data_IF_397394199446
#
_entry.id   IF_397394199446
#
_cell.length_a   1.000
_cell.length_b   1.000
_cell.length_c   1.000
_cell.angle_alpha   90.00
_cell.angle_beta   90.00
_cell.angle_gamma   90.00
#
_symmetry.space_group_name_H-M   'P 1'
#
loop_
_entity.id
_entity.type
_entity.pdbx_description
1 polymer ?
#
# COMPACT_ATOMS: atom_id res chain seq x y z
N UNK A 1 6.17 22.91 17.08
CA UNK A 1 7.48 22.22 17.25
C UNK A 1 7.59 21.07 16.01
N UNK A 2 8.00 20.13 15.73
CA UNK A 2 8.11 18.74 14.44
C UNK A 2 7.56 18.49 15.10
N UNK A 3 6.45 17.82 14.14
CA UNK A 3 5.42 16.42 14.65
C UNK A 3 6.46 15.30 14.35
N UNK A 4 6.61 14.36 14.99
CA UNK A 4 7.56 13.31 14.58
C UNK A 4 7.10 12.09 15.16
N UNK A 5 6.68 10.91 14.00
CA UNK A 5 6.41 9.45 14.59
C UNK A 5 7.60 8.81 14.75
N UNK A 6 7.34 7.38 15.55
CA UNK A 6 8.58 6.33 15.59
C UNK A 6 8.25 5.25 15.18
N UNK A 7 8.79 4.33 14.59
CA UNK A 7 8.44 2.88 13.99
C UNK A 7 9.74 1.77 14.33
N UNK A 8 9.87 1.03 15.75
CA UNK A 8 10.88 0.06 15.80
C UNK A 8 10.00 -0.93 16.51
N UNK A 9 10.78 -2.04 16.45
CA UNK A 9 10.50 -3.33 16.81
C UNK A 9 10.01 -3.44 18.24
N UNK A 10 10.26 -2.55 19.55
CA UNK A 10 9.37 -2.54 20.62
C UNK A 10 7.65 -1.97 20.19
N UNK A 11 7.64 -1.61 19.34
CA UNK A 11 6.07 -1.28 19.05
C UNK A 11 5.11 -2.50 18.64
N UNK A 12 4.09 -2.44 19.19
CA UNK A 12 2.89 -3.51 18.72
C UNK A 12 2.95 -3.15 17.57
N UNK A 13 2.40 -4.49 16.68
CA UNK A 13 1.92 -4.38 15.27
C UNK A 13 0.45 -2.73 14.64
N UNK A 14 -0.49 -2.66 16.23
CA UNK A 14 -1.12 -1.58 16.03
C UNK A 14 -0.59 -0.09 16.47
N UNK A 15 0.26 -0.38 16.83
CA UNK A 15 1.22 1.12 17.30
C UNK A 15 1.96 1.43 16.34
N UNK A 16 2.56 0.56 15.20
CA UNK A 16 3.41 0.95 14.25
C UNK A 16 2.32 1.40 12.93
N UNK A 17 1.29 0.56 12.92
CA UNK A 17 -0.15 1.00 11.96
C UNK A 17 -0.78 2.24 11.76
N UNK A 18 -0.83 2.53 13.34
CA UNK A 18 -1.44 3.94 13.81
C UNK A 18 0.54 5.25 13.93
N UNK A 19 1.46 4.92 13.69
CA UNK A 19 2.53 5.57 13.62
C UNK A 19 2.80 5.85 11.77
N UNK A 20 2.56 4.73 11.33
CA UNK A 20 2.84 5.13 9.55
C UNK A 20 1.35 5.74 8.88
N UNK A 21 0.14 5.32 9.22
CA UNK A 21 -1.23 6.30 9.06
C UNK A 21 -0.95 7.50 9.56
N UNK A 22 -0.71 7.94 10.70
CA UNK A 22 -0.44 9.26 11.13
C UNK A 22 0.89 10.10 10.39
N UNK A 23 1.87 9.19 9.75
CA UNK A 23 2.80 9.37 9.08
C UNK A 23 2.56 10.02 7.53
N UNK A 24 1.78 9.31 7.07
CA UNK A 24 0.79 9.53 5.62
C UNK A 24 0.09 10.66 5.97
N UNK A 25 -0.90 11.43 6.87
CA UNK A 25 -2.03 12.09 7.06
C UNK A 25 -1.00 13.84 6.27
N UNK A 26 -1.74 14.07 5.60
CA UNK A 26 -1.27 15.60 4.98
C UNK A 26 -1.05 16.91 6.08
N UNK A 27 -2.48 17.07 6.43
CA UNK A 27 -2.49 18.00 7.38
C UNK A 27 -2.01 17.98 8.65
N UNK A 28 -2.83 17.02 9.78
CA UNK A 28 -2.15 16.88 10.92
C UNK A 28 -1.29 15.99 11.32
N UNK A 29 -0.63 14.81 10.15
CA UNK A 29 0.38 14.20 10.49
C UNK A 29 1.40 14.20 10.57
N UNK A 30 2.41 13.51 11.19
CA UNK A 30 3.99 13.55 11.35
C UNK A 30 4.35 13.75 10.41
N UNK A 31 5.65 14.91 10.74
CA UNK A 31 5.99 15.51 9.32
C UNK A 31 7.68 14.43 9.27
N UNK A 32 8.26 13.89 10.10
CA UNK A 32 9.14 13.05 10.61
C UNK A 32 8.70 11.52 10.93
N UNK A 33 9.39 10.24 10.08
CA UNK A 33 9.10 9.50 10.96
C UNK A 33 10.56 8.36 11.09
N UNK A 34 10.71 8.17 12.67
CA UNK A 34 12.27 7.80 12.94
C UNK A 34 11.73 6.12 12.93
N UNK A 35 12.44 5.45 11.93
CA UNK A 35 12.55 4.43 11.21
C UNK A 35 14.35 3.08 12.20
N UNK A 36 13.47 2.52 12.76
CA UNK A 36 14.55 1.61 12.85
C UNK A 36 14.33 0.16 11.61
N UNK A 37 15.98 -0.49 11.79
CA UNK A 37 15.37 -1.91 10.53
C UNK A 37 14.12 -1.96 10.17
N UNK A 38 13.24 -2.36 10.82
CA UNK A 38 12.03 -2.73 10.96
C UNK A 38 11.36 -1.99 9.86
N UNK A 39 11.41 -0.80 9.98
CA UNK A 39 10.58 0.10 8.56
C UNK A 39 11.38 -0.69 7.21
N UNK A 40 12.13 -1.36 7.35
CA UNK A 40 12.64 -2.33 5.67
C UNK A 40 11.69 -2.69 5.72
N UNK A 41 10.91 -3.35 6.33
CA UNK A 41 9.69 -4.90 6.70
C UNK A 41 7.94 -4.24 5.60
N UNK A 42 7.57 -4.47 5.01
CA UNK A 42 5.86 -4.47 4.99
C UNK A 42 5.01 -3.43 4.14
N UNK A 43 5.79 -2.14 4.22
CA UNK A 43 5.25 -1.01 4.09
C UNK A 43 5.74 -0.06 3.10
N UNK A 44 4.89 0.63 2.55
CA UNK A 44 5.09 1.92 1.48
C UNK A 44 5.44 3.01 2.05
N UNK A 45 6.28 3.80 1.98
CA UNK A 45 6.55 5.44 2.00
C UNK A 45 6.67 6.24 0.78
N UNK A 46 5.94 5.70 -0.63
CA UNK A 46 6.07 6.10 -1.50
C UNK A 46 5.16 7.92 -1.90
N UNK A 47 4.84 8.29 -0.74
CA UNK A 47 4.30 9.83 -0.34
C UNK A 47 5.62 10.86 0.00
N UNK A 48 6.66 10.22 0.47
CA UNK A 48 7.52 10.34 1.15
C UNK A 48 8.62 10.81 -0.09
N UNK A 49 9.61 11.74 -0.16
CA UNK A 49 10.82 11.76 -1.33
C UNK A 49 11.52 12.52 -0.61
N UNK A 50 12.06 12.38 0.89
CA UNK A 50 13.04 12.62 2.00
C UNK A 50 13.46 11.45 2.42
N UNK A 51 15.23 10.89 2.35
CA UNK A 51 15.23 9.55 2.95
C UNK A 51 16.79 10.03 3.88
N UNK A 52 16.84 10.05 5.26
CA UNK A 52 17.92 10.59 6.12
C UNK A 52 18.34 9.15 6.19
N UNK A 53 19.92 8.73 6.07
CA UNK A 53 20.14 7.34 6.73
C UNK A 53 21.49 7.58 7.48
N UNK A 54 21.61 7.46 8.78
CA UNK A 54 22.22 7.71 9.68
C UNK A 54 23.29 7.00 9.90
N UNK A 55 23.24 5.67 9.55
CA UNK A 55 23.86 4.32 9.21
C UNK A 55 23.77 3.61 7.96
N UNK A 56 24.42 3.37 7.57
CA UNK A 56 24.24 2.55 5.68
C UNK A 56 24.70 1.14 6.27
N UNK A 57 24.01 0.14 5.82
CA UNK A 57 24.06 -1.59 6.04
C UNK A 57 25.32 -1.64 5.03
N UNK A 58 25.67 -2.80 5.67
CA UNK A 58 26.79 -3.60 4.98
C UNK A 58 26.59 -4.06 4.20
N UNK A 59 25.74 -4.84 3.80
CA UNK A 59 24.68 -5.90 2.50
C UNK A 59 23.99 -4.40 1.67
N UNK A 60 24.56 -4.26 0.52
CA UNK A 60 24.18 -3.48 -0.67
C UNK A 60 22.34 -4.20 -0.45
N UNK A 61 21.83 -5.23 -0.47
CA UNK A 61 21.02 -5.59 -0.63
C UNK A 61 19.51 -5.01 0.60
N UNK A 62 20.58 -4.59 1.58
CA UNK A 62 19.88 -4.11 2.51
C UNK A 62 19.38 -2.58 2.48
N UNK A 63 20.28 -1.87 1.17
CA UNK A 63 20.39 -0.35 1.10
C UNK A 63 19.13 -0.43 -0.21
N UNK A 64 19.49 -1.14 -1.06
CA UNK A 64 18.13 -1.48 -2.37
C UNK A 64 16.57 -1.53 -1.57
N UNK A 65 16.40 -2.69 -0.90
CA UNK A 65 15.68 -2.31 0.16
C UNK A 65 14.72 -1.30 0.95
N UNK A 66 15.38 -0.34 1.68
CA UNK A 66 15.55 0.72 2.14
C UNK A 66 15.15 1.69 1.31
N UNK A 67 16.15 2.12 0.38
CA UNK A 67 15.52 3.20 -0.38
C UNK A 67 14.00 2.33 -1.47
N UNK A 68 14.07 1.29 -2.10
CA UNK A 68 12.76 0.92 -2.76
C UNK A 68 11.74 0.72 -1.91
N UNK A 69 11.73 1.62 -0.39
CA UNK A 69 10.37 1.78 0.47
C UNK A 69 9.90 3.21 -0.06
N UNK A 70 10.12 4.07 -0.78
CA UNK A 70 9.99 5.15 -1.26
C UNK A 70 10.01 5.25 -2.84
N UNK A 71 10.90 4.20 -3.32
CA UNK A 71 11.47 4.26 -5.08
C UNK A 71 10.15 3.08 -5.69
N UNK A 72 9.37 3.11 -5.34
CA UNK A 72 8.11 2.51 -6.18
C UNK A 72 7.33 2.73 -7.34
N UNK A 73 6.52 2.34 -7.87
CA UNK A 73 5.58 2.64 -8.92
C UNK A 73 4.31 3.77 -8.30
N UNK A 74 4.26 4.73 -8.26
CA UNK A 74 3.37 5.43 -7.92
C UNK A 74 4.08 6.81 -7.27
N UNK A 75 5.27 6.89 -6.83
CA UNK A 75 6.46 7.73 -6.56
C UNK A 75 6.33 9.00 -7.63
N UNK A 76 5.52 10.45 -7.11
CA UNK A 76 5.75 11.79 -7.62
C UNK A 76 6.95 12.13 -7.66
N UNK A 77 7.81 11.87 -7.19
CA UNK A 77 8.99 13.07 -6.85
C UNK A 77 10.32 12.23 -6.63
N UNK A 78 11.18 13.65 -7.05
CA UNK A 78 12.39 12.96 -7.30
C UNK A 78 13.01 12.75 -5.40
N UNK A 79 13.46 11.47 -5.49
CA UNK A 79 13.89 10.99 -4.08
C UNK A 79 14.77 11.43 -3.61
N UNK A 80 15.52 12.07 -2.38
CA UNK A 80 16.55 12.57 -1.89
C UNK A 80 17.37 11.89 -0.44
N UNK A 81 18.22 11.31 -1.26
CA UNK A 81 19.18 10.82 0.30
C UNK A 81 20.23 11.55 0.50
N UNK A 82 20.20 11.81 1.93
CA UNK A 82 20.93 12.18 2.49
C UNK A 82 21.24 11.06 3.86
N UNK A 83 22.86 11.25 3.50
CA UNK A 83 23.75 10.22 4.31
C UNK A 83 24.45 11.01 5.25
N UNK A 84 24.34 11.70 6.05
CA UNK A 84 25.65 12.13 7.03
C UNK A 84 26.43 11.11 7.35
N UNK A 85 28.08 11.89 7.42
CA UNK A 85 28.94 10.92 7.60
C UNK A 85 30.10 11.60 8.48
N UNK A 86 30.94 11.30 9.46
CA UNK A 86 31.80 11.53 9.84
C UNK A 86 33.00 11.29 8.79
N UNK A 87 34.23 12.09 8.65
CA UNK A 87 35.16 12.04 7.44
C UNK A 87 36.32 10.93 8.62
N UNK A 88 37.04 9.81 7.80
CA UNK A 88 37.63 8.73 8.33
C UNK A 88 36.99 7.85 9.58
N UNK A 89 35.47 7.29 8.97
CA UNK A 89 35.05 6.56 9.92
C UNK A 89 34.95 5.86 8.88
N UNK A 90 34.57 4.30 9.11
CA UNK A 90 33.58 3.25 8.36
C UNK A 90 32.50 3.34 7.28
N UNK A 91 31.88 4.29 7.79
CA UNK A 91 30.33 4.94 7.43
C UNK A 91 31.16 5.71 5.85
N UNK A 92 32.40 6.72 5.97
CA UNK A 92 32.59 7.13 5.11
C UNK A 92 33.17 6.43 3.99
N UNK A 93 33.92 5.29 4.32
CA UNK A 93 34.26 4.23 3.37
C UNK A 93 33.32 3.47 2.71
N UNK A 94 31.93 3.47 3.31
CA UNK A 94 31.13 2.64 3.04
C UNK A 94 29.86 3.63 2.19
N UNK A 95 29.73 5.06 2.18
CA UNK A 95 29.49 6.40 1.00
C UNK A 95 30.21 6.01 -0.14
N UNK A 96 31.28 6.27 0.05
CA UNK A 96 32.59 5.72 -1.16
C UNK A 96 32.32 5.49 -2.18
N UNK A 97 32.46 3.68 -1.23
CA UNK A 97 31.98 2.89 -2.30
C UNK A 97 30.71 2.32 -2.58
N UNK A 98 29.89 2.75 -2.29
CA UNK A 98 28.55 2.60 -2.52
C UNK A 98 27.77 3.88 -3.77
N UNK A 99 28.31 5.09 -3.58
CA UNK A 99 28.59 5.99 -4.31
C UNK A 99 29.13 5.68 -5.92
N UNK A 100 30.89 5.42 -5.69
CA UNK A 100 31.34 5.89 -6.97
C UNK A 100 31.50 4.25 -7.77
N UNK A 101 31.44 3.64 -6.53
CA UNK A 101 32.16 1.76 -6.87
C UNK A 101 30.36 1.20 -7.32
N UNK A 102 29.55 1.45 -6.86
CA UNK A 102 28.16 0.60 -7.51
C UNK A 102 27.35 1.41 -7.56
N UNK A 103 26.84 3.11 -7.64
CA UNK A 103 26.12 3.85 -8.12
C UNK A 103 24.79 3.80 -7.34
N UNK A 104 24.80 2.71 -6.17
CA UNK A 104 23.76 2.39 -5.67
C UNK A 104 22.39 3.23 -4.75
N UNK A 105 23.08 4.79 -5.02
CA UNK A 105 21.71 6.05 -4.57
C UNK A 105 21.31 6.38 -5.65
N UNK A 106 22.11 6.50 -7.04
CA UNK A 106 20.94 7.05 -8.10
C UNK A 106 20.40 5.77 -8.74
N UNK A 107 21.22 4.40 -9.14
CA UNK A 107 20.52 3.64 -9.57
C UNK A 107 19.99 2.37 -8.75
N UNK A 108 19.00 1.57 -8.99
CA UNK A 108 18.44 0.15 -8.77
C UNK A 108 19.80 -0.54 -9.14
N UNK A 109 20.40 -1.28 -8.06
CA UNK A 109 21.75 -1.97 -7.87
C UNK A 109 21.81 -3.29 -8.17
N UNK A 110 21.21 -4.28 -8.90
CA UNK A 110 21.18 -5.50 -9.37
C UNK A 110 22.48 -6.70 -8.69
N UNK A 111 23.20 -5.82 -9.10
CA UNK A 111 24.94 -6.08 -9.50
C UNK A 111 25.43 -6.25 -7.92
N UNK A 112 24.81 -5.28 -6.86
CA UNK A 112 25.48 -5.33 -5.71
C UNK A 112 26.14 -6.19 -4.95
N UNK A 113 25.09 -7.12 -4.72
CA UNK A 113 25.65 -8.66 -4.28
C UNK A 113 26.45 -8.91 -4.68
N UNK A 114 26.56 -9.43 -5.71
CA UNK A 114 27.88 -10.07 -6.20
C UNK A 114 29.13 -9.77 -6.68
N UNK A 115 28.98 -8.25 -6.53
CA UNK A 115 30.93 -7.12 -6.55
C UNK A 115 30.59 -7.33 -4.98
N UNK A 116 30.13 -6.82 -4.04
CA UNK A 116 30.13 -7.41 -2.30
C UNK A 116 30.91 -8.87 -2.23
N UNK A 117 30.35 -9.40 -2.22
CA UNK A 117 30.98 -11.36 -2.33
C UNK A 117 32.35 -11.09 -2.54
N UNK A 118 32.06 -10.71 -3.68
CA UNK A 118 33.96 -10.70 -4.65
C UNK A 118 34.77 -9.80 -3.85
N UNK A 119 34.51 -8.22 -3.49
CA UNK A 119 35.83 -7.67 -2.96
C UNK A 119 35.22 -7.72 -1.38
N UNK A 120 34.94 -8.52 -0.42
CA UNK A 120 34.30 -8.54 0.65
C UNK A 120 35.36 -8.62 1.72
N UNK A 121 36.52 -9.26 1.34
CA UNK A 121 37.84 -9.32 2.56
C UNK A 121 38.45 -8.36 2.22
N UNK A 122 38.67 -7.32 1.29
CA UNK A 122 39.64 -6.29 0.76
C UNK A 122 38.29 -4.97 1.21
N UNK A 123 37.04 -4.85 1.60
CA UNK A 123 36.15 -4.00 1.50
C UNK A 123 36.60 -3.98 3.34
N UNK A 124 36.69 -4.82 4.11
CA UNK A 124 36.14 -4.96 6.01
C UNK A 124 37.65 -4.62 6.05
N UNK A 125 38.73 -4.68 5.58
CA UNK A 125 39.85 -4.01 5.86
C UNK A 125 40.09 -2.35 5.64
N UNK A 126 39.62 -1.94 4.43
CA UNK A 126 39.23 -0.35 4.80
C UNK A 126 38.45 0.14 5.84
N UNK A 127 37.32 -0.96 5.64
CA UNK A 127 36.00 -0.67 7.17
C UNK A 127 37.06 -0.52 8.50
N UNK A 128 37.93 -1.45 8.63
CA UNK A 128 38.46 -1.35 9.87
C UNK A 128 39.61 -0.65 9.88
N UNK A 129 40.21 -0.03 9.31
CA UNK A 129 41.04 0.68 9.46
C UNK A 129 40.55 1.90 8.39
N UNK A 130 39.74 2.68 8.69
CA UNK A 130 39.62 4.03 7.15
C UNK A 130 40.37 4.99 7.47
N UNK A 131 41.37 5.23 8.18
CA UNK A 131 42.87 6.58 8.01
C UNK A 131 43.78 5.63 6.79
N UNK A 132 43.32 4.53 6.23
CA UNK A 132 44.12 3.89 5.24
C UNK A 132 43.58 3.78 3.81
N UNK A 133 44.13 4.76 3.47
CA UNK A 133 42.83 4.83 1.58
C UNK A 133 43.93 4.29 0.47
N UNK A 134 45.09 4.11 1.04
CA UNK A 134 45.90 3.55 -0.05
C UNK A 134 45.62 2.66 -0.89
N UNK A 135 45.46 2.41 -2.29
CA UNK A 135 44.58 1.67 -2.88
C UNK A 135 43.67 1.27 -3.00
N UNK A 136 42.56 2.14 -2.18
CA UNK A 136 41.21 2.26 -1.96
C UNK A 136 40.67 2.95 -3.41
N UNK A 137 41.24 3.66 -4.10
CA UNK A 137 40.20 4.37 -5.40
C UNK A 137 40.92 3.44 -6.49
N UNK A 138 41.43 2.25 -6.45
CA UNK A 138 41.66 1.27 -7.30
C UNK A 138 40.77 0.24 -7.10
N UNK A 139 40.09 -0.32 -5.61
CA UNK A 139 39.46 -0.67 -5.88
C UNK A 139 38.07 -0.07 -6.04
N UNK A 140 37.86 0.64 -5.54
CA UNK A 140 36.20 1.77 -6.57
C UNK A 140 36.34 1.54 -7.71
N UNK A 141 37.16 1.94 -8.53
CA UNK A 141 37.73 2.01 -9.92
C UNK A 141 37.44 0.14 -9.99
N UNK A 142 37.83 -0.87 -9.52
CA UNK A 142 37.65 -2.24 -10.24
C UNK A 142 36.00 -2.86 -9.95
N UNK A 143 35.26 -2.56 -8.67
CA UNK A 143 34.34 -2.12 -8.60
C UNK A 143 33.24 -1.68 -9.57
N UNK A 144 33.57 -0.91 -10.17
CA UNK A 144 33.02 0.28 -10.68
C UNK A 144 32.67 -0.84 -12.48
N UNK A 145 33.92 -0.65 -13.01
CA UNK A 145 34.33 -1.66 -13.92
C UNK A 145 33.43 -3.11 -14.00
N UNK A 146 33.47 -3.52 -12.88
CA UNK A 146 32.67 -5.25 -12.71
C UNK A 146 31.37 -4.66 -12.50
N UNK A 147 30.84 -3.58 -12.13
CA UNK A 147 28.90 -3.30 -11.94
C UNK A 147 28.72 -2.78 -13.48
N UNK A 148 29.26 -2.26 -14.06
CA UNK A 148 29.05 -1.71 -15.52
C UNK A 148 28.81 -3.04 -16.36
N UNK A 149 29.89 -3.88 -16.22
CA UNK A 149 30.45 -5.08 -17.41
C UNK A 149 29.17 -6.00 -16.44
N UNK A 150 28.56 -6.15 -15.61
CA UNK A 150 27.40 -7.06 -15.46
C UNK A 150 26.21 -6.65 -15.85
N UNK A 151 25.92 -5.59 -15.25
CA UNK A 151 24.35 -4.40 -15.94
C UNK A 151 24.45 -4.89 -17.22
N UNK A 152 25.51 -4.55 -18.24
CA UNK A 152 25.59 -4.87 -19.64
C UNK A 152 25.57 -6.39 -19.88
N UNK A 153 25.86 -6.60 -18.76
CA UNK A 153 25.23 -8.56 -19.50
C UNK A 153 23.48 -8.89 -18.79
N UNK A 154 23.77 -8.08 -17.98
CA UNK A 154 22.04 -8.26 -17.50
C UNK A 154 21.02 -7.47 -18.65
N UNK A 155 21.34 -6.45 -18.76
CA UNK A 155 20.76 -5.64 -20.06
C UNK A 155 20.61 -6.94 -21.16
N UNK A 156 21.94 -7.43 -21.75
CA UNK A 156 22.03 -8.18 -23.16
C UNK A 156 21.29 -9.33 -22.56
N UNK A 157 20.79 -10.15 -21.28
CA UNK A 157 20.10 -11.10 -21.22
C UNK A 157 18.80 -10.83 -20.81
N UNK A 158 17.90 -9.84 -20.91
CA UNK A 158 16.64 -9.30 -20.75
C UNK A 158 16.23 -9.14 -21.98
N UNK A 159 15.47 -10.37 -22.66
CA UNK A 159 14.76 -10.89 -23.59
C UNK A 159 13.73 -9.27 -23.86
N UNK A 160 14.17 -8.32 -24.95
CA UNK A 160 13.63 -7.52 -25.16
C UNK A 160 12.11 -7.72 -25.64
N UNK A 161 11.74 -8.77 -26.16
CA UNK A 161 10.44 -9.47 -26.64
C UNK A 161 9.79 -9.63 -25.36
N UNK A 162 10.70 -10.08 -23.94
CA UNK A 162 9.64 -9.94 -22.72
C UNK A 162 9.11 -8.62 -22.38
N UNK A 163 9.98 -7.02 -23.07
CA UNK A 163 9.75 -6.76 -22.25
C UNK A 163 9.09 -5.55 -22.90
N UNK A 164 9.02 -6.10 -24.17
CA UNK A 164 7.66 -5.54 -25.21
C UNK A 164 6.48 -5.99 -25.12
N UNK A 165 6.22 -7.18 -24.53
CA UNK A 165 4.73 -7.86 -24.32
C UNK A 165 4.73 -7.87 -22.21
N UNK A 166 5.53 -7.21 -21.44
CA UNK A 166 5.48 -7.21 -20.08
C UNK A 166 4.55 -5.90 -19.68
N UNK A 167 4.53 -4.99 -20.79
CA UNK A 167 3.84 -3.91 -20.44
C UNK A 167 1.94 -3.97 -20.46
N UNK A 168 2.16 -5.33 -21.43
CA UNK A 168 0.60 -5.58 -21.96
C UNK A 168 -0.22 -4.86 -22.98
N UNK A 169 0.58 -3.97 -23.37
CA UNK A 169 0.28 -3.07 -24.29
C UNK A 169 -1.40 -2.63 -24.82
N UNK A 170 -2.03 -2.12 -25.51
CA UNK A 170 -3.35 -1.72 -25.25
C UNK A 170 -4.46 -2.29 -24.79
N UNK A 171 -4.19 -3.76 -24.97
CA UNK A 171 -4.98 -4.53 -23.74
C UNK A 171 -4.80 -4.19 -22.19
N UNK A 172 -3.90 -3.69 -21.47
CA UNK A 172 -3.68 -3.73 -20.26
C UNK A 172 -4.30 -2.35 -19.67
N UNK A 173 -3.76 -1.23 -20.88
CA UNK A 173 -3.79 -0.02 -20.84
C UNK A 173 -5.53 0.22 -20.74
N UNK A 174 -6.43 -0.36 -21.91
CA UNK A 174 -7.80 -0.68 -22.02
C UNK A 174 -8.46 -1.45 -20.84
N UNK A 175 -7.60 -2.36 -20.07
CA UNK A 175 -8.37 -2.92 -18.78
C UNK A 175 -8.06 -1.67 -17.69
N UNK A 176 -6.97 -0.78 -17.62
CA UNK A 176 -6.88 -0.09 -16.63
C UNK A 176 -7.36 1.16 -16.09
N UNK A 177 -8.11 1.67 -17.63
CA UNK A 177 -8.54 2.88 -18.18
C UNK A 177 -10.25 2.02 -17.55
N UNK A 178 -10.48 0.74 -18.07
CA UNK A 178 -11.97 0.35 -17.35
C UNK A 178 -11.85 0.46 -16.09
N UNK A 179 -10.70 -0.04 -15.07
CA UNK A 179 -10.70 -0.57 -13.62
C UNK A 179 -11.17 1.05 -12.76
N UNK A 180 -10.31 2.03 -13.65
CA UNK A 180 -10.40 3.65 -13.27
C UNK A 180 -11.70 4.14 -13.62
N UNK A 181 -12.38 4.15 -14.35
CA UNK A 181 -13.78 4.65 -14.97
C UNK A 181 -14.82 3.44 -13.84
N UNK A 182 -14.10 2.55 -13.26
CA UNK A 182 -14.98 1.63 -12.05
C UNK A 182 -14.76 2.39 -10.89
N UNK A 183 -13.50 2.56 -10.15
CA UNK A 183 -13.76 3.49 -9.12
C UNK A 183 -14.16 4.55 -9.03
N UNK A 184 -14.60 5.54 -9.85
CA UNK A 184 -14.66 6.64 -10.19
C UNK A 184 -16.45 6.57 -10.15
N UNK A 185 -17.26 5.11 -10.16
CA UNK A 185 -18.12 5.32 -10.12
C UNK A 185 -19.52 5.17 -8.66
N UNK A 186 -19.77 6.71 -8.28
CA UNK A 186 -20.70 6.70 -7.60
C UNK A 186 -21.99 5.84 -6.81
N UNK A 187 -21.99 5.19 -7.82
CA UNK A 187 -23.40 3.69 -7.84
C UNK A 187 -22.95 2.62 -6.77
N UNK A 188 -21.54 2.75 -6.54
CA UNK A 188 -21.36 1.65 -5.50
C UNK A 188 -21.24 2.32 -4.48
N UNK A 189 -20.81 4.04 -4.05
CA UNK A 189 -21.06 4.23 -2.81
C UNK A 189 -22.46 4.26 -2.09
N UNK A 190 -23.10 4.81 -2.99
CA UNK A 190 -24.65 4.55 -2.47
C UNK A 190 -25.08 3.89 -2.36
N UNK A 191 -24.72 2.44 -2.99
CA UNK A 191 -25.41 0.83 -3.15
C UNK A 191 -24.77 0.68 -1.57
N UNK A 192 -23.33 0.58 -1.69
CA UNK A 192 -23.07 0.14 -0.11
C UNK A 192 -23.56 0.93 1.51
N UNK A 193 -23.30 2.07 1.20
CA UNK A 193 -23.81 3.20 2.06
C UNK A 193 -25.21 2.49 2.67
N UNK A 194 -26.36 2.34 1.69
CA UNK A 194 -27.56 1.79 1.49
C UNK A 194 -27.41 0.43 1.91
N UNK A 195 -26.85 -0.40 1.75
CA UNK A 195 -26.44 -2.18 2.28
C UNK A 195 -26.44 -1.63 3.57
N UNK A 196 -25.35 -1.06 4.14
CA UNK A 196 -25.08 -0.91 5.91
C UNK A 196 -26.65 -0.49 6.51
N UNK A 197 -27.36 0.51 5.75
CA UNK A 197 -27.99 0.99 6.48
C UNK A 197 -29.13 0.10 6.75
N UNK A 198 -29.45 -0.99 5.69
CA UNK A 198 -30.58 -1.44 5.69
C UNK A 198 -29.80 -2.95 6.79
N UNK A 199 -28.75 -3.17 6.35
CA UNK A 199 -28.10 -4.34 7.90
C UNK A 199 -28.11 -3.75 9.38
N UNK A 200 -28.45 -2.35 9.27
CA UNK A 200 -28.38 -1.45 10.70
C UNK A 200 -26.70 -1.78 10.72
N UNK A 201 -25.47 -1.35 10.30
CA UNK A 201 -23.76 -1.04 10.60
C UNK A 201 -23.69 0.54 10.54
N UNK A 202 -23.32 0.38 11.90
CA UNK A 202 -23.24 2.10 11.93
C UNK A 202 -22.05 2.55 11.16
N UNK A 203 -22.02 3.60 10.58
CA UNK A 203 -20.88 4.82 10.02
C UNK A 203 -20.61 5.87 10.55
N UNK A 204 -19.58 5.99 10.60
CA UNK A 204 -19.28 7.42 11.13
C UNK A 204 -18.00 7.59 9.89
N UNK A 205 -17.89 8.95 9.83
CA UNK A 205 -17.12 9.95 8.72
C UNK A 205 -16.07 10.50 9.54
N UNK A 206 -14.74 9.79 8.87
CA UNK A 206 -13.57 10.36 9.74
C UNK A 206 -12.88 11.16 9.30
N UNK A 207 -13.46 11.70 7.85
CA UNK A 207 -12.74 12.84 6.79
C UNK A 207 -11.66 12.14 6.11
N UNK A 208 -10.81 12.79 5.41
CA UNK A 208 -10.49 12.09 4.35
C UNK A 208 -10.60 10.82 3.51
N UNK A 209 -12.07 11.19 3.01
CA UNK A 209 -12.29 10.40 2.63
C UNK A 209 -12.68 8.95 2.70
N UNK A 210 -12.29 8.74 4.12
CA UNK A 210 -12.56 7.20 5.14
C UNK A 210 -13.73 7.26 5.87
N UNK A 211 -14.42 6.11 6.18
CA UNK A 211 -15.56 5.76 6.63
C UNK A 211 -15.24 4.65 7.68
N UNK A 212 -15.77 4.70 9.50
CA UNK A 212 -15.25 3.53 10.15
C UNK A 212 -16.67 2.88 10.25
N UNK A 213 -16.69 1.63 9.92
CA UNK A 213 -17.51 0.98 10.18
C UNK A 213 -17.48 0.22 11.71
N UNK A 214 -19.19 0.09 12.47
CA UNK A 214 -18.89 -0.56 14.04
C UNK A 214 -19.98 -1.36 13.43
N UNK A 215 -20.29 -1.87 14.69
CA UNK A 215 -21.60 -3.31 14.94
C UNK A 215 -22.24 -2.24 15.82
N UNK A 216 -24.12 -2.51 15.65
CA UNK A 216 -25.17 -2.07 15.95
C UNK A 216 -25.80 -2.99 17.02
N UNK A 217 -26.44 -2.81 18.09
CA UNK A 217 -27.23 -3.59 18.68
C UNK A 217 -28.55 -4.11 17.91
N UNK A 218 -28.57 -3.42 16.63
CA UNK A 218 -29.67 -3.16 15.78
C UNK A 218 -29.53 -3.93 14.72
N UNK A 219 -28.33 -4.55 14.80
CA UNK A 219 -28.27 -5.48 13.19
C UNK A 219 -28.85 -6.40 12.71
N UNK A 220 -28.94 -6.51 11.30
CA UNK A 220 -30.04 -7.67 10.85
C UNK A 220 -29.41 -9.18 11.10
N UNK A 221 -27.99 -9.23 11.44
CA UNK A 221 -27.33 -10.22 11.70
C UNK A 221 -26.38 -10.13 12.78
N UNK A 222 -26.33 -10.80 13.96
CA UNK A 222 -24.90 -10.39 14.87
C UNK A 222 -23.88 -10.43 14.70
N UNK A 223 -23.49 -11.26 13.74
CA UNK A 223 -21.80 -11.57 13.50
C UNK A 223 -22.12 -11.28 11.90
N UNK A 224 -21.69 -10.27 11.20
CA UNK A 224 -21.47 -9.78 9.52
C UNK A 224 -20.29 -10.02 8.98
N UNK A 225 -20.12 -11.38 8.23
CA UNK A 225 -18.56 -11.78 7.53
C UNK A 225 -17.74 -10.34 6.95
N UNK A 226 -16.93 -10.07 7.30
CA UNK A 226 -15.95 -8.50 7.21
C UNK A 226 -15.82 -7.58 8.04
N UNK A 227 -17.02 -7.76 8.87
CA UNK A 227 -17.36 -6.54 9.91
C UNK A 227 -16.09 -7.14 11.24
N UNK A 228 -15.27 -6.89 11.84
CA UNK A 228 -14.61 -6.87 13.17
C UNK A 228 -16.07 -6.46 14.16
N UNK A 229 -15.29 -6.90 15.15
CA UNK A 229 -16.24 -6.12 16.78
C UNK A 229 -15.86 -5.27 17.34
N UNK A 230 -14.48 -5.15 16.75
CA UNK A 230 -13.77 -3.18 17.36
C UNK A 230 -13.79 -2.55 16.07
N UNK A 231 -14.58 -2.93 14.85
CA UNK A 231 -14.98 -2.29 13.76
C UNK A 231 -14.10 -1.64 12.80
N UNK A 232 -14.35 -1.42 11.84
CA UNK A 232 -13.12 -1.32 10.06
C UNK A 232 -12.98 0.25 9.69
N UNK A 233 -11.98 0.44 9.26
CA UNK A 233 -11.90 1.29 8.59
C UNK A 233 -11.71 1.02 6.53
N UNK A 234 -13.15 2.03 5.85
CA UNK A 234 -12.66 1.94 4.73
C UNK A 234 -12.95 2.81 3.86
N UNK A 235 -12.55 2.84 2.53
CA UNK A 235 -12.72 3.95 1.49
C UNK A 235 -12.74 3.31 0.64
N UNK A 236 -13.44 4.52 -0.68
CA UNK A 236 -13.97 4.30 -2.01
C UNK A 236 -12.84 5.11 -2.79
N UNK A 237 -12.12 5.65 -2.42
CA UNK A 237 -11.16 5.84 -2.95
C UNK A 237 -9.60 4.88 -2.62
N UNK A 238 -9.30 4.88 -4.32
CA UNK A 238 -7.93 3.87 -4.43
C UNK A 238 -6.67 4.94 -3.80
N UNK A 239 -6.38 6.13 -3.80
CA UNK A 239 -5.51 6.41 -3.56
C UNK A 239 -5.29 6.70 -1.92
N UNK A 240 -6.18 6.80 -1.66
CA UNK A 240 -6.43 6.59 0.12
C UNK A 240 -6.40 5.39 0.47
N UNK A 241 -6.69 4.59 0.03
CA UNK A 241 -6.24 2.75 0.09
C UNK A 241 -4.96 2.09 -0.01
N UNK A 242 -4.25 3.37 -0.82
CA UNK A 242 -2.80 2.70 -1.11
C UNK A 242 -1.99 3.53 -0.06
N UNK A 243 -2.26 4.64 0.18
CA UNK A 243 -1.56 5.61 1.58
C UNK A 243 -1.50 5.27 2.56
N UNK A 244 -2.72 4.70 2.74
CA UNK A 244 -3.44 4.27 4.46
C UNK A 244 -3.83 2.73 4.38
N UNK A 245 -2.38 1.67 5.11
CA UNK A 245 -2.99 0.69 5.05
C UNK A 245 -4.22 0.03 6.20
N UNK A 246 -4.44 0.84 6.89
CA UNK A 246 -5.56 0.42 7.75
C UNK A 246 -7.02 0.80 7.15
N UNK A 247 -7.05 1.15 5.80
CA UNK A 247 -8.27 1.47 5.49
C UNK A 247 -8.52 0.73 4.59
N UNK A 248 -9.46 -0.47 4.11
CA UNK A 248 -9.73 -1.27 3.08
C UNK A 248 -10.89 -0.70 2.00
N UNK A 249 -9.69 -0.89 0.90
CA UNK A 249 -11.02 -0.28 -0.31
C UNK A 249 -12.08 -1.07 -0.85
N UNK A 250 -13.16 -0.25 -1.12
CA UNK A 250 -14.43 -1.05 -0.71
C UNK A 250 -14.60 -1.18 -2.54
N UNK A 251 -14.78 -2.20 -2.89
CA UNK A 251 -15.34 -2.60 -4.47
C UNK A 251 -16.71 -3.86 -4.51
N UNK A 252 -17.18 -3.43 -5.48
CA UNK A 252 -18.39 -4.60 -5.53
C UNK A 252 -17.91 -6.01 -5.05
N UNK A 253 -16.82 -6.78 -5.29
CA UNK A 253 -16.20 -8.02 -4.85
C UNK A 253 -15.63 -7.99 -3.56
N UNK A 254 -15.79 -6.65 -2.41
CA UNK A 254 -15.63 -6.69 -1.34
C UNK A 254 -16.48 -7.76 -0.91
N UNK A 255 -15.71 -8.39 0.62
CA UNK A 255 -16.28 -9.71 1.34
C UNK A 255 -17.69 -8.93 1.99
N UNK A 256 -17.75 -7.53 2.41
CA UNK A 256 -18.81 -6.83 3.17
C UNK A 256 -20.17 -6.68 1.93
N UNK A 257 -19.47 -6.20 0.65
CA UNK A 257 -20.35 -6.36 -0.49
C UNK A 257 -21.19 -7.16 -0.61
N UNK A 258 -20.86 -8.32 -1.07
CA UNK A 258 -20.97 -9.52 -1.26
C UNK A 258 -21.64 -10.64 -0.44
N UNK A 259 -20.90 -10.67 0.87
CA UNK A 259 -21.98 -10.81 1.63
C UNK A 259 -23.21 -10.34 1.95
N UNK A 260 -23.13 -8.85 2.03
CA UNK A 260 -24.73 -8.40 2.24
C UNK A 260 -25.66 -8.45 1.73
N UNK A 261 -24.98 -8.76 -0.18
CA UNK A 261 -25.52 -8.92 -1.08
C UNK A 261 -26.38 -10.20 -1.01
N UNK A 262 -25.38 -11.69 -0.95
CA UNK A 262 -25.66 -12.81 -0.71
C UNK A 262 -27.04 -12.56 0.55
N UNK A 263 -26.83 -12.14 2.05
CA UNK A 263 -27.36 -11.98 2.80
C UNK A 263 -29.08 -11.30 2.55
N UNK A 264 -29.19 -10.12 1.71
CA UNK A 264 -30.24 -9.44 1.54
C UNK A 264 -31.08 -10.43 0.19
N UNK A 265 -30.22 -11.20 -1.13
CA UNK A 265 -31.23 -12.05 -1.61
C UNK A 265 -31.36 -13.48 -0.99
N UNK A 266 -30.92 -13.97 0.01
CA UNK A 266 -31.38 -15.43 0.45
C UNK A 266 -32.05 -15.22 2.05
N UNK A 267 -32.02 -13.56 2.66
CA UNK A 267 -32.83 -13.32 3.49
C UNK A 267 -34.14 -13.64 3.06
N UNK A 268 -35.05 -14.54 4.51
CA UNK A 268 -36.75 -14.23 4.48
C UNK A 268 -37.48 -13.49 4.53
N UNK A 269 -36.43 -11.91 5.23
CA UNK A 269 -36.75 -10.34 5.07
C UNK A 269 -37.71 -9.86 3.68
N UNK A 270 -38.54 -10.42 3.41
CA UNK A 270 -39.01 -9.16 2.35
C UNK A 270 -39.76 -7.75 2.71
N UNK A 271 -39.33 -7.00 1.61
CA UNK A 271 -40.30 -5.52 2.21
C UNK A 271 -41.98 -6.09 1.57
N UNK A 272 -43.24 -5.79 2.89
CA UNK A 272 -44.04 -5.34 2.55
C UNK A 272 -44.52 -3.89 2.59
N UNK A 273 -45.06 -3.17 1.56
CA UNK A 273 -45.74 -2.40 1.81
C UNK A 273 -47.32 -2.01 1.40
N UNK A 274 -47.71 -1.85 2.68
CA UNK A 274 -49.48 -1.44 2.54
C UNK A 274 -49.29 0.22 2.12
N UNK A 275 -50.64 0.39 1.21
CA UNK A 275 -51.21 1.82 1.02
C UNK A 275 -52.36 1.86 0.89
N UNK A 276 -53.37 2.75 1.34
CA UNK A 276 -54.45 3.35 0.85
C UNK A 276 -54.76 4.11 -0.16
N UNK A 277 -55.56 2.55 -0.86
CA UNK A 277 -56.70 3.21 -2.51
C UNK A 277 -57.60 3.52 -2.12
N UNK A 278 -58.32 4.72 -2.12
CA UNK A 278 -59.13 5.54 -2.00
C UNK A 278 -59.83 5.72 -2.89
N UNK A 279 -60.93 4.47 -3.65
CA UNK A 279 -61.82 4.30 -4.77
C UNK A 279 -63.13 3.94 -3.88
N UNK A 280 -63.97 4.56 -4.69
CA UNK A 280 -65.61 4.99 -4.25
C UNK A 280 -66.31 3.93 -5.17
N UNK A 281 -65.55 3.13 -5.77
CA UNK A 281 -66.29 2.44 -6.98
C UNK A 281 -65.98 1.13 -6.70
N UNK A 282 -65.10 0.61 -5.17
CA UNK A 282 -64.88 -0.56 -5.04
C UNK A 282 -65.30 -0.70 -3.59
N UNK A 283 -65.88 -1.76 -3.29
CA UNK A 283 -66.78 -2.28 -2.09
C UNK A 283 -65.54 -2.01 -0.69
N UNK A 284 -66.30 -1.59 0.17
CA UNK A 284 -65.48 -1.52 1.48
C UNK A 284 -65.35 -3.12 2.00
N UNK A 285 -63.89 -2.80 2.17
CA UNK A 285 -63.29 -4.10 2.70
C UNK A 285 -62.43 -4.54 1.58
N UNK A 286 -62.21 -4.52 0.95
CA UNK A 286 -61.85 -5.08 -0.09
C UNK A 286 -60.02 -4.76 -0.16
N UNK A 287 -59.19 -5.53 -0.36
CA UNK A 287 -58.03 -5.95 -0.25
C UNK A 287 -57.60 -6.14 -1.69
N UNK A 288 -56.56 -5.84 -2.03
CA UNK A 288 -55.45 -6.12 -3.24
C UNK A 288 -54.26 -6.27 -2.64
N UNK A 289 -53.71 -7.29 -2.88
CA UNK A 289 -52.34 -8.21 -2.69
C UNK A 289 -51.69 -8.32 -3.86
N UNK A 290 -50.74 -7.71 -4.23
CA UNK A 290 -49.98 -7.84 -5.10
C UNK A 290 -48.42 -8.36 -4.17
N UNK A 291 -48.21 -9.50 -5.49
CA UNK A 291 -46.79 -10.48 -4.88
C UNK A 291 -46.18 -10.59 -6.09
N UNK A 292 -44.98 -9.60 -5.96
CA UNK A 292 -43.64 -9.65 -6.69
C UNK A 292 -42.70 -10.73 -6.38
N UNK A 293 -42.70 -12.24 -7.04
CA UNK A 293 -41.65 -13.29 -6.78
C UNK A 293 -41.13 -13.18 -8.12
N UNK A 294 -39.31 -14.28 -7.79
CA UNK A 294 -38.93 -14.57 -9.00
C UNK A 294 -38.97 -16.27 -8.29
N UNK A 295 -39.54 -17.35 -9.46
CA UNK A 295 -39.59 -18.47 -9.55
C UNK A 295 -38.35 -19.07 -10.19
N UNK A 296 -37.71 -20.02 -9.37
CA UNK A 296 -36.40 -20.41 -9.13
C UNK A 296 -36.62 -22.04 -9.30
N UNK A 297 -36.44 -22.80 -10.78
CA UNK A 297 -36.67 -24.21 -10.69
C UNK A 297 -34.92 -24.91 -10.56
N UNK A 298 -34.93 -25.52 -9.37
CA UNK A 298 -33.54 -26.57 -9.43
C UNK A 298 -33.69 -27.42 -10.35
N UNK A 299 -32.92 -27.57 -11.19
CA UNK A 299 -32.57 -28.71 -12.35
C UNK A 299 -31.76 -30.18 -11.66
#
# INVERSE_FOLDING_TARGET
GIRAAVFHEGMSIIERDRAAAWFAEEDTGAQVLLCSEIGSEGRNFQFASHMVMFDLPFNPDLLEQRIGRLDRIGQAHDIQIHVPYLEKTAQSVLVRWYHEGLDAFEHTCPTGRTIYDSVYNDLINYLASPDQTEGFDDLIKNCREQHEALKAQLEQGRDRLLEIHSNGGEKAQALAESIEEQDDDTNLIAFAMNLFDIIGINQDDRGDNMIVLTPSDHMLVPDFPGLSEDGITITFDREVALAREDAQFITWEHPLIRNGLDLILSGDTGSSTISLLKNKALPVGTLLVELIYVVEAQA
#
